data_IF_257344419061
#
_entry.id   IF_257344419061
#
_cell.length_a   1.000
_cell.length_b   1.000
_cell.length_c   1.000
_cell.angle_alpha   90.00
_cell.angle_beta   90.00
_cell.angle_gamma   90.00
#
_symmetry.space_group_name_H-M   'P 1'
#
loop_
_entity.id
_entity.type
_entity.pdbx_description
1 polymer ?
#
# COMPACT_ATOMS: atom_id res chain seq x y z
N UNK A 1 11.41 -5.32 8.34
CA UNK A 1 10.90 -6.28 7.44
C UNK A 1 10.99 -7.66 8.22
N UNK A 2 9.91 -8.58 7.79
CA UNK A 2 10.26 -10.11 8.01
C UNK A 2 10.09 -10.67 6.79
N UNK A 3 10.52 -12.20 7.27
CA UNK A 3 10.24 -13.49 5.93
C UNK A 3 9.22 -14.41 7.02
N UNK A 4 7.78 -14.43 6.29
CA UNK A 4 6.67 -15.36 6.68
C UNK A 4 6.40 -16.78 5.57
N UNK A 5 7.19 -17.76 5.97
CA UNK A 5 7.06 -18.95 4.49
C UNK A 5 7.58 -18.00 3.60
N UNK A 6 7.34 -18.06 2.61
CA UNK A 6 7.97 -17.84 1.11
C UNK A 6 7.57 -16.24 0.83
N UNK A 7 6.91 -15.64 1.74
CA UNK A 7 6.42 -14.38 1.66
C UNK A 7 7.50 -13.46 2.52
N UNK A 8 7.88 -12.11 1.53
CA UNK A 8 8.49 -10.91 2.52
C UNK A 8 7.09 -9.65 2.84
N UNK A 9 7.52 -9.33 4.01
CA UNK A 9 6.74 -8.66 5.06
C UNK A 9 6.97 -7.22 5.00
N UNK A 10 6.91 -6.12 4.33
CA UNK A 10 7.39 -5.25 4.75
C UNK A 10 6.05 -4.05 5.83
N UNK A 11 6.46 -3.74 6.92
CA UNK A 11 5.63 -3.13 7.72
C UNK A 11 6.35 -1.55 7.73
N UNK A 12 5.23 -0.75 7.10
CA UNK A 12 4.58 0.74 6.80
C UNK A 12 4.20 1.34 8.19
N UNK A 13 4.66 2.88 8.16
CA UNK A 13 3.71 3.90 8.98
C UNK A 13 2.57 3.67 8.25
N UNK A 14 2.40 4.49 6.97
CA UNK A 14 1.24 4.75 6.10
C UNK A 14 0.91 4.05 5.34
N UNK A 15 -0.54 3.76 5.15
CA UNK A 15 -1.44 2.64 4.11
C UNK A 15 -0.96 3.43 2.58
N UNK A 16 -0.45 2.71 1.54
CA UNK A 16 -0.73 2.87 0.38
C UNK A 16 -1.98 3.62 -0.19
N UNK A 17 -1.20 4.43 -1.27
CA UNK A 17 -2.77 4.82 -2.16
C UNK A 17 -3.25 3.71 -3.01
N UNK A 18 -4.41 3.89 -3.88
CA UNK A 18 -4.89 2.54 -4.41
C UNK A 18 -4.21 3.11 -5.85
N UNK A 19 -3.81 3.84 -6.55
CA UNK A 19 -2.91 4.41 -7.42
C UNK A 19 -1.51 3.72 -7.29
N UNK A 20 -0.64 4.31 -5.94
CA UNK A 20 0.39 3.50 -5.45
C UNK A 20 0.09 2.07 -5.31
N UNK A 21 -0.31 1.92 -5.40
CA UNK A 21 -0.68 0.28 -5.12
C UNK A 21 -1.17 -0.67 -6.22
N UNK A 22 -1.62 0.22 -7.21
CA UNK A 22 -1.75 -0.62 -8.98
C UNK A 22 -0.07 -0.07 -9.38
N UNK A 23 0.71 0.94 -9.22
CA UNK A 23 1.61 1.08 -9.56
C UNK A 23 3.17 0.36 -9.41
N UNK A 24 2.96 -0.31 -7.97
CA UNK A 24 3.82 -1.23 -7.60
C UNK A 24 3.61 -2.78 -8.23
N UNK A 25 1.96 -2.91 -8.63
CA UNK A 25 1.90 -4.30 -9.27
C UNK A 25 2.65 -4.22 -10.49
N UNK A 26 2.75 -3.15 -11.42
CA UNK A 26 3.19 -3.32 -12.60
C UNK A 26 4.99 -2.87 -12.95
N UNK A 27 5.19 -2.25 -11.56
CA UNK A 27 6.62 -1.44 -12.16
C UNK A 27 7.29 -2.36 -11.15
N UNK A 28 7.19 -3.01 -10.42
CA UNK A 28 7.78 -4.22 -9.72
C UNK A 28 7.53 -5.84 -9.90
N UNK A 29 6.64 -5.78 -11.10
CA UNK A 29 6.82 -6.97 -11.01
C UNK A 29 7.68 -8.39 -11.40
N UNK A 30 8.80 -7.19 -11.56
CA UNK A 30 10.00 -8.19 -11.97
C UNK A 30 10.56 -8.57 -10.57
N UNK A 31 10.31 -8.29 -9.08
CA UNK A 31 10.59 -8.60 -7.61
C UNK A 31 10.16 -9.28 -6.79
N UNK A 32 8.74 -9.23 -7.51
CA UNK A 32 7.96 -10.72 -6.89
C UNK A 32 7.80 -12.08 -7.51
N UNK A 33 8.37 -12.85 -7.16
CA UNK A 33 7.68 -14.44 -7.73
C UNK A 33 6.85 -15.05 -8.39
N UNK A 34 5.88 -14.54 -7.65
CA UNK A 34 4.27 -15.18 -7.67
C UNK A 34 3.77 -13.89 -7.24
N UNK A 35 1.88 -14.08 -7.46
CA UNK A 35 0.91 -13.90 -6.96
C UNK A 35 0.84 -11.92 -7.67
N UNK A 36 0.32 -11.49 -6.27
CA UNK A 36 0.23 -9.85 -6.12
C UNK A 36 0.73 -9.52 -5.10
N UNK A 37 1.52 -7.88 -4.94
CA UNK A 37 1.58 -6.96 -3.88
C UNK A 37 0.00 -7.24 -3.07
N UNK A 38 -0.09 -7.77 -1.92
CA UNK A 38 -0.76 -7.69 -0.54
C UNK A 38 -0.97 -6.33 -0.09
N UNK A 39 -1.27 -5.36 0.27
CA UNK A 39 -1.48 -4.60 1.17
C UNK A 39 -2.30 -4.41 2.37
N UNK A 40 -2.41 -4.82 3.67
CA UNK A 40 -3.16 -4.94 4.56
C UNK A 40 -3.13 -4.25 5.80
N UNK A 41 -4.25 -2.98 5.69
CA UNK A 41 -4.00 -1.91 6.52
C UNK A 41 -4.52 -3.26 8.15
N UNK A 42 -4.63 -2.07 9.29
CA UNK A 42 -4.32 -2.42 10.54
C UNK A 42 -6.02 -3.27 10.70
N UNK A 43 -6.66 -4.08 10.65
CA UNK A 43 -8.38 -4.86 10.81
C UNK A 43 -7.38 -5.38 12.05
N UNK A 44 -8.51 -4.51 13.26
CA UNK A 44 -7.97 -5.18 14.38
C UNK A 44 -8.47 -6.12 15.03
N UNK A 45 -8.03 -7.55 13.83
CA UNK A 45 -8.21 -8.69 14.20
C UNK A 45 -7.13 -9.60 14.81
N UNK A 46 -7.17 -9.26 15.87
CA UNK A 46 -6.33 -10.56 16.97
C UNK A 46 -5.63 -11.49 17.04
N UNK A 47 -4.68 -10.95 16.34
CA UNK A 47 -3.19 -12.11 16.06
C UNK A 47 -1.93 -11.53 16.07
N UNK A 48 -1.53 -10.41 16.37
CA UNK A 48 -0.36 -9.80 17.27
C UNK A 48 0.03 -9.17 18.23
N UNK A 49 -0.22 -9.60 19.49
CA UNK A 49 0.19 -9.25 20.52
C UNK A 49 1.70 -8.71 20.26
N UNK A 50 1.88 -7.07 20.27
CA UNK A 50 2.89 -6.34 20.11
C UNK A 50 2.78 -5.23 19.74
N UNK A 51 4.23 -4.22 20.04
CA UNK A 51 3.98 -2.86 19.87
C UNK A 51 3.91 -2.43 18.75
N UNK A 52 3.62 -3.06 17.96
CA UNK A 52 3.51 -3.22 16.15
C UNK A 52 3.06 -3.70 15.52
N UNK A 53 1.57 -3.48 16.59
CA UNK A 53 0.20 -4.19 15.66
C UNK A 53 -0.28 -3.06 14.43
N UNK A 54 -0.33 -1.80 14.54
CA UNK A 54 -0.46 -0.54 14.04
C UNK A 54 -0.66 -0.69 13.48
N UNK A 55 0.90 -1.27 12.93
CA UNK A 55 1.70 -0.73 11.35
C UNK A 55 0.85 -1.44 10.04
N UNK A 56 0.63 -0.84 9.33
CA UNK A 56 -0.01 -1.69 7.27
C UNK A 56 1.85 -2.23 6.86
N UNK A 57 1.16 -3.28 6.24
CA UNK A 57 1.59 -4.45 5.88
C UNK A 57 1.90 -4.23 4.71
N UNK A 58 3.07 -4.69 3.65
CA UNK A 58 3.05 -4.87 2.37
C UNK A 58 3.47 -6.20 2.16
N UNK A 59 2.81 -7.44 1.10
CA UNK A 59 3.41 -8.69 1.35
C UNK A 59 3.48 -8.98 0.18
N UNK A 60 4.43 -9.89 -0.07
CA UNK A 60 4.78 -10.17 -1.65
C UNK A 60 5.33 -11.78 -1.29
N UNK A 61 5.54 -12.04 -2.76
CA UNK A 61 6.85 -13.42 -2.64
C UNK A 61 7.90 -12.76 -2.92
N UNK A 62 9.10 -12.98 -2.71
CA UNK A 62 10.53 -12.28 -3.07
C UNK A 62 11.42 -13.58 -2.72
N UNK A 63 12.48 -14.01 -3.06
CA UNK A 63 13.59 -14.91 -3.29
C UNK A 63 14.69 -14.24 -2.52
N UNK A 64 14.82 -12.98 -2.16
CA UNK A 64 15.79 -12.49 -1.33
C UNK A 64 17.00 -12.25 -2.13
N UNK A 65 17.35 -11.81 -3.47
CA UNK A 65 18.50 -11.81 -4.33
C UNK A 65 18.23 -10.31 -5.01
N UNK A 66 17.28 -9.57 -5.26
CA UNK A 66 16.73 -8.17 -6.27
C UNK A 66 17.09 -7.49 -4.90
N UNK A 67 17.94 -7.41 -4.32
CA UNK A 67 17.99 -6.65 -3.33
C UNK A 67 17.89 -4.80 -3.67
N UNK A 68 18.68 -4.58 -4.39
CA UNK A 68 18.61 -3.15 -5.18
C UNK A 68 17.13 -2.72 -5.62
N UNK A 69 16.76 -3.56 -6.23
CA UNK A 69 15.62 -3.72 -6.87
C UNK A 69 14.47 -3.71 -5.45
N UNK A 70 14.17 -4.42 -4.58
CA UNK A 70 14.04 -4.13 -3.33
C UNK A 70 14.12 -2.53 -2.82
N UNK A 71 15.45 -2.29 -2.66
CA UNK A 71 15.90 -0.83 -2.11
C UNK A 71 14.86 0.24 -3.11
N UNK A 72 14.53 0.57 -4.21
CA UNK A 72 13.76 1.02 -4.93
C UNK A 72 12.36 1.21 -4.37
N UNK A 73 11.94 -0.17 -4.45
CA UNK A 73 10.42 -0.19 -3.85
C UNK A 73 10.59 0.08 -2.83
N UNK A 74 11.02 0.25 -1.49
CA UNK A 74 11.48 0.52 -0.37
C UNK A 74 11.40 1.77 -0.68
N UNK A 75 12.06 2.37 -1.19
CA UNK A 75 11.95 4.36 -1.36
C UNK A 75 10.45 5.00 -2.31
N UNK A 76 10.10 4.18 -3.06
CA UNK A 76 8.87 4.46 -3.22
C UNK A 76 7.83 4.13 -2.80
N UNK A 77 7.80 3.15 -1.91
CA UNK A 77 6.63 3.24 -0.63
C UNK A 77 6.93 4.22 0.55
N UNK A 78 8.02 4.71 0.56
CA UNK A 78 8.26 6.05 1.43
C UNK A 78 7.79 7.56 1.22
N UNK A 79 7.61 7.77 -0.04
CA UNK A 79 7.19 8.98 -0.72
C UNK A 79 5.83 9.49 -0.10
N UNK A 80 5.95 10.71 0.10
CA UNK A 80 4.92 10.97 0.66
C UNK A 80 3.28 11.05 0.17
N UNK A 81 3.65 11.48 -1.56
CA UNK A 81 2.82 10.98 -2.40
C UNK A 81 2.15 9.55 -2.86
N UNK A 82 2.81 9.07 -2.69
CA UNK A 82 2.19 7.11 -2.52
C UNK A 82 1.10 7.44 -1.30
N UNK A 83 1.20 7.48 -0.22
CA UNK A 83 0.60 7.73 0.82
C UNK A 83 -1.11 8.11 0.45
N UNK A 84 -1.81 7.18 1.01
CA UNK A 84 -3.07 7.08 1.28
C UNK A 84 -3.63 8.37 2.16
N UNK A 85 -4.10 9.64 1.47
CA UNK A 85 -4.48 10.42 2.18
C UNK A 85 -5.48 10.33 3.00
N UNK A 86 -5.91 11.07 4.14
CA UNK A 86 -7.26 10.98 4.50
C UNK A 86 -8.01 11.58 3.80
N UNK A 87 -8.84 11.27 3.35
CA UNK A 87 -9.82 12.30 1.89
C UNK A 87 -10.34 13.54 2.74
N UNK A 88 -9.99 14.74 2.33
CA UNK A 88 -10.87 15.49 3.04
C UNK A 88 -12.10 15.36 2.31
N UNK A 89 -13.44 14.97 3.17
CA UNK A 89 -14.72 14.62 2.76
C UNK A 89 -14.85 15.88 1.79
N UNK A 90 -14.52 15.91 0.27
CA UNK A 90 -15.10 16.75 -0.64
C UNK A 90 -16.77 16.09 -1.00
N UNK A 91 -17.65 16.70 -0.03
CA UNK A 91 -19.10 17.40 -0.11
C UNK A 91 -19.59 16.89 -1.83
N UNK A 92 -20.45 15.79 -1.83
CA UNK A 92 -21.68 15.50 -2.54
C UNK A 92 -22.74 16.92 -2.15
N UNK A 93 -21.58 18.13 -2.87
CA UNK A 93 -23.06 19.47 -2.73
C UNK A 93 -22.12 20.49 -3.50
N UNK A 94 -22.11 20.70 -4.77
CA UNK A 94 -23.41 21.20 -5.39
C UNK A 94 -23.37 20.97 -7.56
N UNK A 95 -23.05 20.10 -7.29
CA UNK A 95 -23.49 19.73 -9.01
C UNK A 95 -24.86 19.53 -9.60
N UNK A 96 -25.95 20.48 -8.79
CA UNK A 96 -27.09 20.65 -8.90
C UNK A 96 -28.03 22.08 -9.40
N UNK A 97 -27.10 23.26 -9.42
CA UNK A 97 -27.60 24.50 -9.82
C UNK A 97 -26.99 25.12 -11.59
N UNK A 98 -26.94 23.72 -12.48
CA UNK A 98 -26.60 24.32 -14.09
C UNK A 98 -27.74 23.30 -14.77
N UNK A 99 -28.92 23.38 -13.83
CA UNK A 99 -29.54 22.94 -14.67
C UNK A 99 -31.57 23.73 -14.25
N UNK A 100 -31.29 25.10 -14.39
CA UNK A 100 -32.47 26.02 -14.34
C UNK A 100 -32.21 27.66 -14.47
N UNK A 101 -32.14 27.79 -16.03
CA UNK A 101 -32.04 28.58 -16.48
C UNK A 101 -32.29 28.23 -18.62
N UNK A 102 -33.69 27.98 -18.23
CA UNK A 102 -33.98 28.40 -19.61
C UNK A 102 -35.29 28.95 -19.66
#
# INVERSE_FOLDING_TARGET
>A
SRWLKNQFVIRMHHRLSDAALYEIQESFADLRLSGKYHQQADSGAEHEVGNYSHLTRLTFAFNGRDQGRLRELVDFINLPENWAKPQPMHTTQRAREALKVS
#
